data_IF_218743421240
#
_entry.id   IF_218743421240
#
_cell.length_a   1.000
_cell.length_b   1.000
_cell.length_c   1.000
_cell.angle_alpha   90.00
_cell.angle_beta   90.00
_cell.angle_gamma   90.00
#
_symmetry.space_group_name_H-M   'P 1'
#
loop_
_entity.id
_entity.type
_entity.pdbx_description
1 polymer ?
#
# COMPACT_ATOMS: atom_id res chain seq x y z
N UNK A 1 4.55 -10.52 -2.67
CA UNK A 1 4.19 -10.10 -1.83
C UNK A 1 5.30 -9.07 -0.72
N UNK A 2 6.18 -10.06 -0.30
CA UNK A 2 7.53 -9.30 0.48
C UNK A 2 7.31 -7.96 -0.28
N UNK A 3 7.94 -7.38 -1.71
CA UNK A 3 7.57 -5.53 -1.54
C UNK A 3 6.86 -5.00 -0.95
N UNK A 4 5.21 -5.82 -1.09
CA UNK A 4 4.14 -4.74 -0.36
C UNK A 4 4.78 -4.42 1.47
N UNK A 5 5.29 -5.85 2.02
CA UNK A 5 5.85 -5.53 3.44
C UNK A 5 6.86 -4.67 3.58
N UNK A 6 8.08 -4.64 2.96
CA UNK A 6 9.42 -4.36 2.79
C UNK A 6 8.98 -2.59 2.73
N UNK A 7 7.89 -2.49 1.88
CA UNK A 7 7.25 -1.06 2.24
C UNK A 7 6.38 -0.20 3.02
N UNK A 8 5.86 -1.31 3.84
CA UNK A 8 4.92 -0.90 4.79
C UNK A 8 5.61 -0.66 6.19
N UNK A 9 6.36 -1.89 6.42
CA UNK A 9 7.27 -2.17 7.90
C UNK A 9 7.65 -0.79 8.17
N UNK A 10 8.97 0.09 7.50
CA UNK A 10 9.30 1.21 8.00
C UNK A 10 8.23 2.37 8.37
N UNK A 11 7.23 2.19 7.30
CA UNK A 11 5.77 3.27 8.10
C UNK A 11 5.30 3.14 9.36
N UNK A 12 5.90 2.32 9.84
CA UNK A 12 5.14 1.35 11.60
C UNK A 12 3.80 0.71 11.19
N UNK A 13 4.27 0.29 9.97
CA UNK A 13 2.20 -1.08 10.32
C UNK A 13 3.42 -2.18 10.73
N UNK A 14 1.97 -2.74 11.51
CA UNK A 14 2.08 -4.34 11.43
C UNK A 14 1.54 -5.19 10.39
N UNK A 15 2.10 -6.50 9.93
CA UNK A 15 1.38 -6.87 8.81
C UNK A 15 1.00 -8.36 9.30
N UNK A 16 -0.23 -8.86 8.78
CA UNK A 16 -0.67 -9.95 8.95
C UNK A 16 -0.85 -10.89 7.29
N UNK A 17 -0.16 -11.32 7.14
CA UNK A 17 -0.79 -12.54 5.88
C UNK A 17 -1.74 -13.74 5.62
N UNK A 18 -2.40 -13.28 4.93
CA UNK A 18 -3.32 -14.61 4.49
C UNK A 18 -3.33 -15.05 3.45
N UNK A 19 -2.88 -15.76 2.31
CA UNK A 19 -2.36 -16.14 0.94
C UNK A 19 -2.33 -14.92 0.07
N UNK A 20 -3.20 -14.32 -0.74
CA UNK A 20 -3.18 -13.62 -1.80
C UNK A 20 -4.02 -12.15 -0.97
N UNK A 21 -3.94 -12.26 0.57
CA UNK A 21 -4.56 -11.14 1.02
C UNK A 21 -3.07 -10.64 2.26
N UNK A 22 -3.59 -9.08 2.46
CA UNK A 22 -2.82 -9.27 3.99
C UNK A 22 -3.69 -8.10 4.78
N UNK A 23 -3.41 -7.64 5.70
CA UNK A 23 -4.02 -7.10 6.96
C UNK A 23 -2.88 -6.17 7.33
N UNK A 24 -2.75 -4.73 6.74
CA UNK A 24 -2.07 -4.10 7.81
C UNK A 24 -2.62 -2.89 8.75
N UNK A 25 -2.17 -3.02 10.22
CA UNK A 25 -2.37 -2.26 11.07
C UNK A 25 -1.17 -1.15 11.62
N UNK A 26 -1.83 0.21 11.83
CA UNK A 26 -0.56 1.06 12.37
C UNK A 26 -0.66 1.66 13.54
N UNK A 27 0.75 1.09 14.16
CA UNK A 27 1.05 0.91 14.94
C UNK A 27 0.92 2.10 16.04
N UNK A 28 0.84 3.25 15.84
CA UNK A 28 -0.11 4.71 16.26
C UNK A 28 -0.99 4.84 16.09
N UNK A 29 -1.77 5.17 17.30
CA UNK A 29 -3.44 5.87 17.29
C UNK A 29 -3.36 6.98 16.92
N UNK A 30 -4.45 6.77 15.84
CA UNK A 30 -4.82 8.21 15.01
C UNK A 30 -6.00 9.17 15.59
N UNK A 31 -6.43 9.80 15.41
CA UNK A 31 -7.85 10.69 15.49
C UNK A 31 -9.16 9.94 15.89
N UNK A 32 -9.44 8.94 14.93
CA UNK A 32 -9.90 8.16 14.62
C UNK A 32 -9.49 6.11 14.96
N UNK A 33 -8.64 6.02 15.65
CA UNK A 33 -8.12 5.01 16.27
C UNK A 33 -6.83 4.70 15.07
N UNK A 34 -6.07 3.36 15.58
CA UNK A 34 -5.24 2.91 14.80
C UNK A 34 -5.96 2.90 13.30
N UNK A 35 -5.20 3.64 12.02
CA UNK A 35 -5.23 3.21 10.73
C UNK A 35 -5.23 1.69 10.17
N UNK A 36 -5.95 0.90 10.10
CA UNK A 36 -6.18 -0.43 9.27
C UNK A 36 -6.67 -0.47 7.97
N UNK A 37 -5.61 -0.95 7.15
CA UNK A 37 -6.07 -1.09 5.38
C UNK A 37 -6.28 -2.99 5.24
N UNK A 38 -6.79 -3.09 4.30
CA UNK A 38 -6.73 -4.28 3.86
C UNK A 38 -5.84 -4.27 2.29
N UNK A 39 -5.28 -5.15 1.82
CA UNK A 39 -4.60 -5.32 0.80
C UNK A 39 -5.56 -6.93 0.15
N UNK A 40 -5.55 -7.25 -0.59
CA UNK A 40 -5.46 -7.76 -1.80
C UNK A 40 -5.08 -8.18 -2.97
N UNK A 41 -4.31 -9.28 -3.76
CA UNK A 41 -3.60 -9.35 -4.95
C UNK A 41 -4.42 -10.54 -5.71
N UNK A 42 -4.75 -9.45 -7.00
CA UNK A 42 -5.17 -9.98 -8.29
C UNK A 42 -4.01 -10.57 -9.14
N UNK A 43 -4.11 -11.86 -10.41
CA UNK A 43 -3.29 -11.72 -11.49
C UNK A 43 -4.26 -11.16 -12.18
N UNK A 44 -4.03 -10.44 -13.04
CA UNK A 44 -5.12 -9.94 -14.35
C UNK A 44 -4.60 -10.08 -15.33
N UNK A 45 -3.38 -10.75 -15.73
CA UNK A 45 -2.73 -11.33 -17.18
C UNK A 45 -1.15 -12.02 -16.29
N UNK A 46 -0.89 -12.79 -17.15
CA UNK A 46 0.59 -13.44 -16.81
C UNK A 46 1.48 -12.32 -16.97
N UNK A 47 2.17 -12.38 -15.85
CA UNK A 47 3.00 -11.49 -14.74
C UNK A 47 2.27 -9.87 -14.67
N UNK A 48 1.25 -10.03 -15.05
CA UNK A 48 0.43 -8.48 -14.51
C UNK A 48 -0.24 -9.03 -13.35
N UNK A 49 -0.01 -7.54 -11.83
CA UNK A 49 -0.38 -8.28 -10.79
C UNK A 49 -1.30 -6.71 -10.47
N UNK A 50 -2.28 -6.70 -10.37
CA UNK A 50 -3.09 -5.65 -9.80
C UNK A 50 -3.47 -5.43 -8.09
N UNK A 51 -2.73 -4.50 -7.21
CA UNK A 51 -2.73 -4.74 -5.71
C UNK A 51 -4.14 -3.52 -5.53
N UNK A 52 -5.13 -4.07 -4.69
CA UNK A 52 -6.63 -3.35 -3.99
C UNK A 52 -5.84 -2.63 -3.06
N UNK A 53 -6.24 -1.63 -2.42
CA UNK A 53 -5.73 -1.14 -1.48
C UNK A 53 -7.06 -0.68 -0.41
N UNK A 54 -7.40 -1.25 0.58
CA UNK A 54 -8.50 -0.60 1.04
C UNK A 54 -8.67 -0.32 2.97
N UNK A 55 -8.66 0.79 2.95
CA UNK A 55 -9.26 1.44 4.27
C UNK A 55 -10.29 0.43 4.68
N UNK A 56 -9.67 -0.12 5.74
CA UNK A 56 -10.65 -0.96 7.16
C UNK A 56 -11.33 -0.57 8.48
N UNK A 57 -10.39 0.46 8.83
CA UNK A 57 -10.81 1.73 9.91
C UNK A 57 -9.89 2.90 9.92
N UNK A 58 -9.86 3.47 10.93
CA UNK A 58 -9.28 4.85 11.58
C UNK A 58 -9.83 6.26 10.38
N UNK A 59 -8.81 7.28 10.26
CA UNK A 59 -8.73 8.65 9.60
C UNK A 59 -8.63 8.12 8.20
N UNK A 60 -9.56 9.30 7.47
CA UNK A 60 -9.25 8.65 5.85
C UNK A 60 -7.98 10.19 5.45
N UNK A 61 -7.41 10.72 5.87
CA UNK A 61 -6.50 11.86 5.73
C UNK A 61 -4.94 11.22 6.44
N UNK A 62 -5.33 10.61 6.98
CA UNK A 62 -4.34 9.49 7.37
C UNK A 62 -3.72 7.73 5.92
N UNK A 63 -5.13 7.55 5.94
CA UNK A 63 -5.25 6.78 4.77
C UNK A 63 -4.35 7.37 4.01
N UNK A 64 -5.15 7.98 3.37
CA UNK A 64 -4.09 9.15 2.03
C UNK A 64 -2.53 9.24 2.08
N UNK A 65 -2.31 9.75 3.26
CA UNK A 65 -0.72 10.34 4.00
C UNK A 65 0.21 8.80 3.52
N UNK A 66 -0.88 7.68 4.00
CA UNK A 66 0.19 6.44 4.09
C UNK A 66 -0.06 5.44 2.82
N UNK A 67 -1.11 5.63 1.63
CA UNK A 67 -1.42 5.57 0.71
C UNK A 67 0.55 5.97 -0.06
N UNK A 68 0.18 7.51 0.19
CA UNK A 68 1.64 8.37 -0.77
C UNK A 68 2.78 8.08 -0.51
N UNK A 69 3.25 7.75 0.72
CA UNK A 69 4.50 6.88 1.27
C UNK A 69 4.65 5.93 0.69
N UNK A 70 3.73 4.70 1.06
CA UNK A 70 3.47 3.44 0.64
C UNK A 70 3.70 3.28 -0.96
N UNK A 71 3.02 4.02 -1.91
CA UNK A 71 3.07 3.68 -3.40
C UNK A 71 4.77 4.33 -3.94
N UNK A 72 4.90 5.45 -2.98
CA UNK A 72 6.63 5.84 -2.92
C UNK A 72 7.32 4.67 -2.60
N UNK A 73 7.49 3.54 -1.76
CA UNK A 73 7.80 2.65 -1.62
C UNK A 73 8.02 1.32 -2.79
N UNK A 74 6.97 1.90 -3.64
CA UNK A 74 6.80 0.79 -4.27
C UNK A 74 7.26 0.88 -6.19
N UNK A 75 7.58 2.26 -5.99
CA UNK A 75 8.03 2.81 -7.37
C UNK A 75 9.16 1.75 -8.11
N UNK A 76 9.86 1.09 -7.99
CA UNK A 76 10.71 0.10 -8.50
C UNK A 76 9.42 -1.21 -9.40
N UNK A 77 8.48 -1.49 -8.21
CA UNK A 77 7.51 -2.47 -8.99
C UNK A 77 6.16 -2.06 -9.00
N UNK A 78 5.57 -0.82 -9.13
CA UNK A 78 4.57 -0.47 -10.04
C UNK A 78 4.52 -0.25 -11.25
N UNK A 79 3.65 -0.01 -12.22
CA UNK A 79 3.25 0.22 -13.30
C UNK A 79 3.31 1.62 -13.31
N UNK A 80 4.22 1.49 -14.62
CA UNK A 80 4.12 3.31 -15.17
C UNK A 80 3.76 3.70 -16.37
N UNK A 81 2.12 4.03 -16.44
CA UNK A 81 2.21 4.76 -17.79
C UNK A 81 3.45 5.40 -18.16
N UNK A 82 2.81 6.17 -19.66
CA UNK A 82 4.13 6.41 -20.33
C UNK A 82 3.64 8.14 -19.71
N UNK A 83 2.46 8.69 -19.42
CA UNK A 83 2.57 9.61 -19.05
C UNK A 83 3.00 10.56 -17.90
N UNK A 84 4.53 9.94 -17.35
CA UNK A 84 4.86 10.84 -15.93
C UNK A 84 6.48 10.75 -16.80
N UNK A 85 6.68 10.94 -18.07
CA UNK A 85 8.33 11.56 -18.97
C UNK A 85 8.24 12.54 -18.67
N UNK A 86 7.45 13.63 -18.03
CA UNK A 86 7.80 14.87 -18.62
C UNK A 86 8.29 15.71 -17.15
N UNK A 87 8.85 15.33 -16.09
CA UNK A 87 9.46 16.20 -15.26
C UNK A 87 10.04 16.22 -14.74
N UNK A 88 11.43 16.10 -16.06
CA UNK A 88 12.92 16.67 -15.85
C UNK A 88 13.00 17.90 -16.99
N UNK A 89 12.92 19.30 -17.20
CA UNK A 89 13.76 20.00 -17.88
C UNK A 89 13.72 21.23 -16.77
#
# INVERSE_FOLDING_TARGET
MDKIEEAAKPLGFNIRKQNYKMKLQGDKTGRKGHLSVATEVFEVAPSLHMVELRKTGGDTLEFHKFYKSFSSGLKDVMWKTEENSEEVR
#
